data_IF_045657560729
#
_entry.id   IF_045657560729
#
_cell.length_a   1.000
_cell.length_b   1.000
_cell.length_c   1.000
_cell.angle_alpha   90.00
_cell.angle_beta   90.00
_cell.angle_gamma   90.00
#
_symmetry.space_group_name_H-M   'P 1'
#
loop_
_entity.id
_entity.type
_entity.pdbx_description
1 polymer ?
#
# COMPACT_ATOMS: atom_id res chain seq x y z
N UNK A 1 21.73 -3.17 -0.14
CA UNK A 1 19.92 -3.32 0.06
C UNK A 1 20.17 -3.16 2.06
N UNK A 2 19.24 -2.04 2.24
CA UNK A 2 19.67 -1.77 3.50
C UNK A 2 18.36 -2.23 4.20
N UNK A 3 18.83 -2.37 5.64
CA UNK A 3 18.02 -2.46 6.96
C UNK A 3 17.57 -0.90 7.01
N UNK A 4 16.38 -0.62 8.06
CA UNK A 4 16.53 0.53 8.44
C UNK A 4 17.67 1.97 8.72
N UNK A 5 17.71 3.00 8.27
CA UNK A 5 18.21 3.66 8.55
C UNK A 5 17.96 4.29 9.96
N UNK A 6 18.86 5.22 10.96
CA UNK A 6 19.03 5.10 12.14
C UNK A 6 17.19 5.87 12.28
N UNK A 7 17.23 6.95 11.45
CA UNK A 7 15.88 7.57 11.87
C UNK A 7 14.63 6.87 11.15
N UNK A 8 14.56 6.07 10.64
CA UNK A 8 13.59 5.11 9.97
C UNK A 8 13.45 4.27 10.88
N UNK A 9 14.27 3.64 11.76
CA UNK A 9 14.21 2.82 13.09
C UNK A 9 13.57 3.15 14.21
N UNK A 10 13.71 4.57 14.74
CA UNK A 10 13.09 5.39 15.37
C UNK A 10 11.54 5.72 15.00
N UNK A 11 11.33 5.81 13.94
CA UNK A 11 10.21 5.89 13.47
C UNK A 11 8.94 4.46 13.30
N UNK A 12 9.57 2.91 13.10
CA UNK A 12 9.29 1.81 12.74
C UNK A 12 8.93 1.88 14.29
N UNK A 13 9.67 2.08 15.54
CA UNK A 13 9.69 1.44 17.08
C UNK A 13 7.94 3.00 17.00
N UNK A 14 8.49 4.17 17.35
CA UNK A 14 7.40 4.88 17.55
C UNK A 14 5.87 4.47 16.55
N UNK A 15 6.26 3.82 15.37
CA UNK A 15 4.59 2.93 14.78
C UNK A 15 3.91 1.85 15.21
N UNK A 16 5.04 1.13 16.29
CA UNK A 16 4.68 0.03 16.82
C UNK A 16 3.82 0.12 17.82
N UNK A 17 4.30 1.00 18.55
CA UNK A 17 4.07 1.65 20.08
C UNK A 17 2.35 1.97 19.76
N UNK A 18 1.78 2.20 18.23
CA UNK A 18 0.44 2.63 18.52
C UNK A 18 -0.39 1.42 18.33
N UNK A 19 -0.08 0.53 18.44
CA UNK A 19 -0.53 -0.97 18.38
C UNK A 19 -0.66 -2.01 19.99
N UNK A 20 -1.30 -1.90 20.24
CA UNK A 20 -1.25 -3.56 21.16
C UNK A 20 -0.75 -4.81 20.90
N UNK A 21 -0.84 -5.09 19.96
CA UNK A 21 0.08 -6.07 18.94
C UNK A 21 0.65 -5.80 18.05
N UNK A 22 2.00 -6.07 17.94
CA UNK A 22 3.47 -5.95 16.98
C UNK A 22 3.13 -5.92 16.12
N UNK A 23 2.24 -7.17 15.67
CA UNK A 23 2.24 -7.55 14.33
C UNK A 23 1.39 -7.11 13.77
N UNK A 24 0.35 -6.13 14.24
CA UNK A 24 -0.51 -5.01 13.56
C UNK A 24 0.20 -3.95 13.00
N UNK A 25 1.21 -3.80 13.33
CA UNK A 25 2.26 -2.62 12.85
C UNK A 25 2.61 -3.14 11.26
N UNK A 26 2.67 -4.25 11.11
CA UNK A 26 3.58 -5.07 9.82
C UNK A 26 3.64 -4.04 8.59
N UNK A 27 2.08 -3.69 7.90
CA UNK A 27 1.99 -2.87 6.81
C UNK A 27 1.97 -1.67 6.86
N UNK A 28 2.11 -0.96 8.27
CA UNK A 28 2.80 0.66 8.32
C UNK A 28 3.99 0.35 7.90
N UNK A 29 4.74 -0.51 8.54
CA UNK A 29 6.83 -0.53 8.77
C UNK A 29 6.57 -0.87 6.90
N UNK A 30 5.98 -1.95 6.35
CA UNK A 30 6.53 -1.95 5.08
C UNK A 30 6.60 -0.63 4.05
N UNK A 31 5.29 0.16 4.40
CA UNK A 31 5.09 0.93 3.30
C UNK A 31 6.70 2.09 4.52
N UNK A 32 6.69 2.52 4.90
CA UNK A 32 7.78 2.56 6.28
C UNK A 32 9.36 2.60 5.07
N UNK A 33 9.25 1.33 4.93
CA UNK A 33 10.49 0.98 3.98
C UNK A 33 10.57 1.10 2.76
N UNK A 34 9.68 1.10 1.94
CA UNK A 34 9.43 1.77 0.80
C UNK A 34 9.54 3.05 0.61
N UNK A 35 9.08 3.62 2.01
CA UNK A 35 9.28 5.40 1.78
C UNK A 35 10.64 5.65 1.38
N UNK A 36 12.25 4.78 2.29
CA UNK A 36 13.43 4.74 2.13
C UNK A 36 13.74 4.09 1.22
N UNK A 37 13.27 3.45 0.22
CA UNK A 37 14.16 2.57 -0.33
C UNK A 37 13.11 2.50 -1.62
N UNK A 38 11.95 3.06 -1.61
CA UNK A 38 11.30 2.89 -3.14
C UNK A 38 10.52 1.38 -3.34
N UNK A 39 10.95 0.46 -2.86
CA UNK A 39 10.31 -0.86 -2.66
C UNK A 39 10.98 -1.45 -1.53
N UNK A 40 10.04 -2.65 -0.93
CA UNK A 40 10.68 -3.85 -0.10
C UNK A 40 11.86 -4.24 -0.34
N UNK A 41 13.26 -4.50 0.37
CA UNK A 41 14.15 -4.93 0.40
C UNK A 41 13.77 -6.03 1.11
N UNK A 42 15.01 -7.13 0.77
CA UNK A 42 15.29 -8.62 1.60
C UNK A 42 15.31 -8.00 2.89
N UNK A 43 16.04 -7.52 2.91
CA UNK A 43 16.93 -6.82 4.42
C UNK A 43 15.77 -6.39 5.42
N UNK A 44 15.26 -5.21 5.02
CA UNK A 44 14.21 -4.87 5.29
C UNK A 44 12.75 -5.48 5.86
N UNK A 45 12.73 -6.29 5.05
CA UNK A 45 11.67 -7.65 5.60
C UNK A 45 11.97 -8.52 6.74
N UNK A 46 13.26 -8.80 6.30
CA UNK A 46 13.91 -9.44 7.80
C UNK A 46 13.79 -8.51 8.56
N UNK A 47 14.33 -7.20 8.80
CA UNK A 47 14.11 -6.76 10.30
C UNK A 47 12.82 -5.99 10.55
N UNK A 48 11.65 -5.87 9.99
CA UNK A 48 10.72 -5.51 10.15
C UNK A 48 9.74 -6.64 11.03
N UNK A 49 10.44 -8.35 10.54
CA UNK A 49 9.78 -9.62 11.50
C UNK A 49 10.54 -9.81 12.57
N UNK A 50 11.68 -9.24 12.73
CA UNK A 50 12.23 -8.90 14.17
C UNK A 50 11.91 -7.99 14.49
N UNK A 51 11.22 -6.56 14.19
CA UNK A 51 10.92 -6.46 15.12
C UNK A 51 9.39 -6.27 15.79
N UNK A 52 8.72 -6.92 14.94
CA UNK A 52 7.28 -7.13 14.75
C UNK A 52 6.67 -8.42 15.76
N UNK A 53 8.25 -9.28 15.71
CA UNK A 53 8.04 -10.89 16.24
C UNK A 53 7.56 -11.77 15.56
N UNK A 54 7.74 -12.03 14.40
CA UNK A 54 6.64 -12.51 13.15
C UNK A 54 8.27 -13.29 11.76
N UNK A 55 7.50 -14.09 11.25
CA UNK A 55 8.65 -14.94 9.94
C UNK A 55 8.57 -13.62 8.64
N UNK A 56 10.06 -13.91 8.52
CA UNK A 56 10.24 -13.46 7.59
C UNK A 56 9.68 -13.43 6.34
N UNK A 57 8.87 -14.83 6.48
CA UNK A 57 7.57 -15.24 5.13
C UNK A 57 6.37 -14.65 5.19
N UNK A 58 6.05 -14.09 6.51
CA UNK A 58 4.67 -13.87 7.10
C UNK A 58 4.51 -12.57 6.19
N UNK A 59 5.81 -11.84 6.38
CA UNK A 59 6.00 -10.26 6.10
C UNK A 59 5.57 -10.16 4.56
N UNK A 60 6.62 -11.48 3.71
CA UNK A 60 6.86 -11.66 2.40
C UNK A 60 5.17 -11.45 1.76
N UNK A 61 4.75 -12.48 2.41
CA UNK A 61 3.16 -12.83 2.43
C UNK A 61 2.36 -11.74 2.63
N UNK A 62 2.25 -11.14 3.78
CA UNK A 62 1.64 -9.56 3.24
C UNK A 62 1.94 -8.52 2.12
N UNK A 63 3.49 -8.44 1.97
CA UNK A 63 3.77 -7.73 1.11
C UNK A 63 3.20 -8.03 -0.47
N UNK A 64 2.91 -9.26 -0.49
CA UNK A 64 2.74 -9.92 -1.93
C UNK A 64 1.38 -9.84 -2.60
N UNK A 65 0.54 -9.97 -1.10
CA UNK A 65 -0.75 -10.12 -0.98
C UNK A 65 -1.38 -8.30 -1.24
N UNK A 66 -0.54 -7.06 -1.01
CA UNK A 66 -0.93 -5.59 -1.07
C UNK A 66 0.26 -5.23 -2.51
N UNK A 67 -0.94 -4.73 -3.21
CA UNK A 67 -0.25 -4.71 -4.78
C UNK A 67 0.19 -3.21 -4.35
N UNK A 68 -0.28 -2.50 -3.48
CA UNK A 68 0.77 -1.13 -3.13
C UNK A 68 2.26 -1.39 -2.43
N UNK A 69 2.93 -2.56 -2.20
CA UNK A 69 3.87 -2.69 -1.65
C UNK A 69 4.55 -3.59 -2.58
N UNK A 70 5.30 -2.78 -3.17
CA UNK A 70 6.84 -3.36 -4.08
C UNK A 70 7.42 -4.26 -3.46
N UNK A 71 8.09 -5.31 -4.35
CA UNK A 71 9.23 -6.62 -3.99
C UNK A 71 9.71 -6.01 -5.03
N UNK A 72 10.10 -5.66 -6.01
CA UNK A 72 10.78 -5.05 -7.11
C UNK A 72 11.24 -3.65 -7.14
N UNK A 73 13.03 -3.17 -7.77
CA UNK A 73 13.14 -1.64 -7.37
C UNK A 73 11.67 -0.84 -8.50
N UNK A 74 11.08 0.31 -8.05
CA UNK A 74 10.79 1.06 -8.88
C UNK A 74 11.80 2.51 -9.22
N UNK A 75 11.20 3.41 -9.70
CA UNK A 75 11.59 4.66 -10.30
C UNK A 75 11.65 5.71 -8.66
N UNK A 76 12.11 6.69 -8.93
CA UNK A 76 11.45 8.09 -8.27
C UNK A 76 10.78 8.18 -7.76
N UNK A 77 9.74 8.22 -9.06
CA UNK A 77 8.42 8.59 -9.22
C UNK A 77 7.55 7.00 -9.95
N UNK A 78 6.54 6.85 -9.43
CA UNK A 78 5.87 6.02 -9.43
C UNK A 78 4.31 6.99 -10.00
N UNK A 79 3.94 6.35 -11.32
CA UNK A 79 3.08 7.43 -12.14
C UNK A 79 1.92 6.34 -12.16
N UNK A 80 0.82 6.27 -11.33
CA UNK A 80 -0.26 5.99 -11.61
C UNK A 80 -1.58 6.05 -12.60
N UNK A 81 -2.14 5.65 -14.02
CA UNK A 81 -3.12 6.00 -14.49
C UNK A 81 -3.99 5.35 -14.26
N UNK A 82 -5.58 6.35 -13.64
CA UNK A 82 -6.61 5.54 -13.52
C UNK A 82 -7.47 5.21 -14.93
N UNK A 83 -7.73 3.79 -15.08
CA UNK A 83 -8.72 3.74 -16.27
C UNK A 83 -9.93 2.87 -15.83
N UNK A 84 -9.80 3.10 -14.57
CA UNK A 84 -11.63 2.31 -13.88
C UNK A 84 -12.58 3.42 -14.40
N UNK A 85 -13.87 2.71 -14.30
CA UNK A 85 -15.31 3.68 -15.02
C UNK A 85 -15.47 5.07 -15.73
N UNK A 86 -15.03 6.10 -14.44
CA UNK A 86 -15.04 7.32 -14.47
C UNK A 86 -14.07 8.04 -15.10
N UNK A 87 -12.83 7.12 -14.97
CA UNK A 87 -11.77 7.85 -15.76
C UNK A 87 -11.89 7.28 -17.17
N UNK A 88 -11.85 6.23 -18.05
CA UNK A 88 -12.47 5.22 -18.53
C UNK A 88 -13.65 6.33 -19.92
N UNK A 89 -14.48 6.81 -19.22
CA UNK A 89 -15.61 7.45 -19.71
C UNK A 89 -14.52 9.11 -20.08
N UNK A 90 -14.05 9.71 -19.66
CA UNK A 90 -12.93 10.52 -19.50
C UNK A 90 -11.81 10.61 -20.49
N UNK A 91 -11.12 9.45 -21.28
CA UNK A 91 -10.20 9.25 -21.84
C UNK A 91 -9.00 8.73 -21.11
N UNK A 92 -9.31 7.86 -19.79
CA UNK A 92 -8.09 7.31 -18.84
C UNK A 92 -7.34 6.42 -19.98
N UNK A 93 -7.95 5.54 -20.36
CA UNK A 93 -7.31 4.66 -21.91
C UNK A 93 -6.20 5.38 -22.72
N UNK A 94 -6.88 6.48 -23.12
CA UNK A 94 -6.23 7.31 -24.20
C UNK A 94 -4.95 8.20 -23.44
N UNK A 95 -4.70 7.95 -22.16
CA UNK A 95 -4.12 8.64 -21.38
C UNK A 95 -2.98 7.90 -20.96
N UNK A 96 -3.44 6.61 -20.37
CA UNK A 96 -2.18 5.41 -19.93
C UNK A 96 -1.49 5.81 -21.83
N UNK A 97 -1.90 4.93 -22.89
CA UNK A 97 -1.19 5.05 -24.40
C UNK A 97 -0.35 6.20 -24.41
N UNK A 98 -0.89 7.24 -24.03
CA UNK A 98 -0.16 9.04 -24.06
C UNK A 98 0.95 8.70 -22.68
N UNK A 99 0.59 8.16 -21.50
CA UNK A 99 1.92 8.09 -21.05
C UNK A 99 2.82 7.11 -21.44
N UNK A 100 2.60 6.06 -21.84
CA UNK A 100 3.42 4.75 -22.30
C UNK A 100 4.53 5.51 -23.47
N UNK A 101 4.24 5.92 -24.06
CA UNK A 101 4.34 7.31 -25.65
C UNK A 101 5.98 8.36 -24.54
N UNK A 102 5.52 9.12 -23.86
CA UNK A 102 5.78 10.09 -23.26
C UNK A 102 7.13 9.47 -22.27
N UNK A 103 6.84 8.25 -21.41
CA UNK A 103 7.90 8.18 -20.84
C UNK A 103 8.86 6.76 -21.83
N UNK A 104 8.26 6.12 -22.24
CA UNK A 104 9.02 5.25 -23.25
C UNK A 104 9.40 3.51 -22.64
N UNK A 105 7.97 3.44 -22.12
CA UNK A 105 7.47 2.38 -20.89
C UNK A 105 6.16 1.89 -21.11
N UNK A 106 6.30 0.54 -20.81
CA UNK A 106 4.54 0.11 -21.14
C UNK A 106 4.36 -0.31 -19.29
N UNK A 107 3.08 0.37 -18.91
CA UNK A 107 2.74 -0.73 -17.35
C UNK A 107 3.62 -1.65 -16.57
N UNK A 108 3.99 -1.40 -15.87
CA UNK A 108 5.07 -2.20 -14.84
C UNK A 108 6.59 -1.75 -15.07
N UNK A 109 6.24 -1.18 -16.56
CA UNK A 109 7.99 -0.67 -16.58
C UNK A 109 8.58 0.50 -15.68
N UNK A 110 10.11 0.81 -15.84
CA UNK A 110 10.87 1.74 -15.25
C UNK A 110 11.69 2.28 -16.20
N UNK A 111 11.79 3.55 -16.49
CA UNK A 111 12.88 4.37 -17.05
C UNK A 111 13.88 3.87 -17.51
N UNK A 112 14.76 4.54 -18.03
CA UNK A 112 16.11 3.75 -17.94
C UNK A 112 16.97 4.38 -17.45
N UNK A 113 16.39 6.05 -16.57
CA UNK A 113 17.38 6.83 -15.85
C UNK A 113 16.77 6.61 -14.42
N UNK A 114 16.02 5.51 -14.26
CA UNK A 114 15.48 4.87 -12.88
C UNK A 114 14.32 6.00 -12.14
N UNK A 115 13.86 7.25 -13.33
CA UNK A 115 12.84 8.28 -12.47
C UNK A 115 11.43 7.87 -12.66
N UNK A 116 11.31 7.53 -13.24
CA UNK A 116 9.53 6.64 -13.24
C UNK A 116 9.06 5.78 -13.47
N UNK A 117 8.31 5.20 -12.67
CA UNK A 117 7.55 3.39 -13.29
C UNK A 117 6.18 4.07 -13.49
N UNK A 118 5.97 3.55 -14.37
CA UNK A 118 4.05 3.52 -15.31
C UNK A 118 3.68 2.41 -14.59
N UNK A 119 2.32 2.65 -14.34
CA UNK A 119 1.26 1.62 -13.63
C UNK A 119 -0.57 2.19 -14.14
N UNK A 120 -0.82 0.62 -14.95
CA UNK A 120 -2.31 0.88 -14.96
C UNK A 120 -2.58 1.03 -13.55
N UNK A 121 -3.69 1.55 -13.51
CA UNK A 121 -4.54 1.80 -11.65
C UNK A 121 -5.64 1.50 -12.02
N UNK A 122 -6.36 0.87 -10.91
CA UNK A 122 -7.19 0.73 -10.91
C UNK A 122 -8.22 1.94 -10.25
N UNK A 123 -9.26 1.73 -9.87
CA UNK A 123 -10.04 3.32 -9.19
C UNK A 123 -9.36 3.89 -7.89
N UNK A 124 -8.93 5.18 -8.30
CA UNK A 124 -7.90 6.04 -7.09
C UNK A 124 -9.08 6.96 -6.63
N UNK A 125 -10.28 6.50 -6.31
CA UNK A 125 -11.38 7.45 -6.28
C UNK A 125 -11.25 9.02 -6.53
N UNK A 126 -10.80 9.07 -7.16
CA UNK A 126 -10.54 10.85 -7.80
C UNK A 126 -11.59 11.07 -9.01
N UNK A 127 -12.93 10.76 -8.65
CA UNK A 127 -13.51 10.79 -9.97
C UNK A 127 -14.11 12.06 -10.58
N UNK A 128 -14.02 13.29 -9.87
CA UNK A 128 -14.07 14.53 -9.66
C UNK A 128 -13.51 15.63 -10.75
N UNK A 129 -12.36 14.61 -10.83
CA UNK A 129 -11.07 14.91 -11.55
C UNK A 129 -10.22 13.96 -12.72
N UNK A 130 -11.62 13.39 -13.22
CA UNK A 130 -11.30 12.58 -13.97
C UNK A 130 -10.62 13.07 -15.44
N UNK A 131 -9.79 12.88 -16.21
CA UNK A 131 -8.86 11.47 -16.10
C UNK A 131 -7.73 11.55 -14.87
N UNK A 132 -7.71 10.35 -14.12
CA UNK A 132 -6.93 10.64 -12.65
C UNK A 132 -5.60 10.34 -12.75
N UNK A 133 -4.78 10.57 -12.42
CA UNK A 133 -3.73 10.05 -12.00
C UNK A 133 -2.91 10.29 -10.82
N UNK A 134 -2.38 9.23 -9.92
CA UNK A 134 -1.68 9.13 -9.03
C UNK A 134 0.42 9.36 -8.96
N UNK A 135 0.55 10.33 -8.41
CA UNK A 135 2.15 9.95 -8.41
C UNK A 135 2.56 9.84 -7.10
N UNK A 136 3.22 8.75 -6.69
CA UNK A 136 3.90 9.04 -4.93
C UNK A 136 2.78 9.65 -3.74
N UNK A 137 2.04 8.78 -4.25
CA UNK A 137 0.23 8.87 -3.23
C UNK A 137 0.13 10.60 -3.15
N UNK A 138 0.25 11.10 -4.72
CA UNK A 138 -0.77 12.25 -4.70
C UNK A 138 -1.40 12.35 -5.78
N UNK A 139 -2.59 12.85 -5.79
CA UNK A 139 -3.53 12.82 -6.64
C UNK A 139 -3.40 13.88 -7.24
N UNK A 140 -3.58 14.20 -8.86
CA UNK A 140 -3.40 14.72 -10.03
C UNK A 140 -4.61 15.13 -11.01
N UNK A 141 -4.99 16.01 -11.69
CA UNK A 141 -6.09 15.61 -12.32
C UNK A 141 -7.31 17.40 -12.42
N UNK A 142 -7.74 17.47 -13.62
CA UNK A 142 -7.97 16.53 -14.64
C UNK A 142 -6.70 16.13 -15.70
N UNK A 143 -6.17 15.43 -16.14
CA UNK A 143 -4.96 15.87 -17.06
C UNK A 143 -5.30 15.12 -18.47
N UNK A 144 -5.02 16.09 -19.28
CA UNK A 144 -4.75 15.02 -20.60
C UNK A 144 -3.56 15.47 -20.77
N UNK A 145 -3.02 15.05 -22.41
CA UNK A 145 -1.71 15.08 -23.10
C UNK A 145 -0.40 15.79 -22.49
N UNK A 146 -1.16 17.38 -22.77
CA UNK A 146 -0.22 18.42 -22.71
C UNK A 146 0.15 18.95 -21.26
N UNK A 147 -0.87 18.47 -20.11
CA UNK A 147 -1.04 18.07 -19.02
C UNK A 147 0.01 17.36 -18.33
N UNK A 148 -0.33 16.00 -18.84
CA UNK A 148 0.71 14.90 -18.26
C UNK A 148 2.41 15.18 -18.73
N UNK A 149 2.55 15.45 -19.65
CA UNK A 149 3.88 15.88 -20.34
C UNK A 149 4.31 17.05 -19.66
N UNK A 150 3.59 18.54 -18.93
CA UNK A 150 3.99 19.19 -18.11
C UNK A 150 4.31 18.77 -16.94
N UNK A 151 3.44 17.80 -16.04
CA UNK A 151 3.50 17.00 -15.16
C UNK A 151 4.75 16.16 -14.82
N UNK A 152 5.44 15.21 -15.98
CA UNK A 152 6.44 14.69 -15.84
C UNK A 152 7.86 15.56 -15.88
N UNK A 153 7.81 17.10 -16.98
CA UNK A 153 8.85 17.81 -17.00
C UNK A 153 8.96 18.33 -15.54
N UNK A 154 7.73 18.80 -15.25
CA UNK A 154 7.95 19.09 -13.55
C UNK A 154 8.75 18.79 -12.51
N UNK A 155 8.23 16.73 -12.41
CA UNK A 155 8.54 15.55 -11.29
C UNK A 155 10.45 15.69 -12.22
N UNK A 156 10.23 15.60 -13.05
CA UNK A 156 11.70 15.49 -14.06
C UNK A 156 12.70 16.53 -13.26
N UNK A 157 11.91 17.39 -13.15
CA UNK A 157 12.95 19.07 -13.09
C UNK A 157 12.71 19.14 -11.11
N UNK A 158 12.44 18.36 -10.22
CA UNK A 158 12.50 18.66 -9.24
C UNK A 158 11.33 19.51 -8.85
N UNK A 159 10.88 20.34 -9.40
CA UNK A 159 9.49 21.53 -9.04
C UNK A 159 8.59 20.86 -8.07
N UNK A 160 8.22 19.78 -8.05
CA UNK A 160 7.50 19.33 -7.62
C UNK A 160 7.65 17.94 -6.24
N UNK A 161 9.68 18.64 -5.53
CA UNK A 161 9.83 17.50 -4.73
C UNK A 161 9.22 17.71 -3.46
N UNK A 162 8.83 19.06 -3.14
CA UNK A 162 7.93 19.11 -1.63
C UNK A 162 6.44 18.77 -1.69
N UNK A 163 5.92 18.55 -2.93
CA UNK A 163 4.31 18.03 -3.17
C UNK A 163 4.56 16.37 -3.29
N UNK A 164 5.87 15.94 -4.03
CA UNK A 164 5.84 14.15 -4.28
C UNK A 164 7.18 14.39 -4.08
N UNK A 165 7.65 13.61 -2.65
CA UNK A 165 8.92 13.69 -2.45
C UNK A 165 9.11 12.09 -3.17
N UNK A 166 10.61 11.88 -3.41
CA UNK A 166 11.15 10.62 -3.81
C UNK A 166 10.29 9.45 -3.62
N UNK A 167 9.90 8.13 -3.80
CA UNK A 167 9.46 6.93 -3.30
C UNK A 167 7.91 7.22 -2.71
N UNK A 168 7.43 8.41 -2.23
CA UNK A 168 6.33 9.33 -1.75
C UNK A 168 6.10 8.61 -0.09
N UNK A 169 5.15 9.42 0.38
CA UNK A 169 5.03 9.17 2.14
C UNK A 169 3.66 9.24 1.75
N UNK A 170 3.14 7.88 2.64
CA UNK A 170 1.88 7.58 2.92
C UNK A 170 0.72 8.97 3.52
N UNK A 171 1.36 9.05 4.81
CA UNK A 171 1.04 9.92 5.25
C UNK A 171 2.04 11.30 6.16
N UNK A 172 1.41 12.66 6.13
CA UNK A 172 2.20 13.84 6.44
C UNK A 172 2.37 14.10 7.63
N UNK A 173 1.08 13.98 8.28
CA UNK A 173 0.22 13.61 10.07
C UNK A 173 0.53 12.25 10.55
N UNK A 174 1.65 12.10 11.14
CA UNK A 174 1.93 10.90 11.92
C UNK A 174 0.97 10.87 13.10
N UNK A 175 0.28 10.14 13.08
CA UNK A 175 -0.97 9.77 14.68
C UNK A 175 0.52 9.74 15.67
N UNK A 176 0.15 10.41 16.79
CA UNK A 176 1.18 10.22 17.96
C UNK A 176 0.05 9.52 19.12
N UNK A 177 -0.81 9.09 19.10
CA UNK A 177 -1.65 8.42 19.95
C UNK A 177 -2.16 7.33 19.22
N UNK A 178 -1.66 6.15 19.62
CA UNK A 178 -2.22 4.79 19.88
C UNK A 178 -3.64 4.34 19.78
N UNK A 179 -3.99 3.33 19.47
CA UNK A 179 -5.47 2.07 20.19
C UNK A 179 -5.35 2.52 21.92
N UNK A 180 -5.80 2.77 21.87
CA UNK A 180 -6.22 2.91 24.02
C UNK A 180 -7.13 1.79 24.50
N UNK A 181 -6.55 0.75 24.20
CA UNK A 181 -7.60 -0.86 24.71
C UNK A 181 -6.52 -1.21 25.06
N UNK A 182 -6.30 -1.83 26.41
CA UNK A 182 -5.80 -2.89 27.13
C UNK A 182 -5.45 -4.05 26.38
N UNK A 183 -4.33 -4.75 26.10
CA UNK A 183 -4.40 -6.06 25.82
C UNK A 183 -5.00 -6.92 26.07
N UNK A 184 -5.22 -6.82 27.34
CA UNK A 184 -5.93 -7.99 28.28
C UNK A 184 -7.39 -7.79 27.92
N UNK A 185 -8.26 -6.94 27.58
CA UNK A 185 -9.56 -6.51 26.93
C UNK A 185 -9.50 -7.15 25.70
N UNK A 186 -8.74 -6.78 24.57
CA UNK A 186 -8.71 -7.18 23.55
C UNK A 186 -8.26 -8.92 23.91
N UNK A 187 -7.44 -9.78 24.51
CA UNK A 187 -7.44 -10.75 24.81
C UNK A 187 -8.56 -11.72 25.15
N UNK A 188 -9.35 -10.86 26.25
CA UNK A 188 -10.72 -11.53 26.71
C UNK A 188 -12.00 -11.29 25.75
N UNK A 189 -11.88 -10.30 24.82
CA UNK A 189 -13.33 -10.28 24.02
C UNK A 189 -12.57 -11.23 22.84
N UNK A 190 -11.77 -11.57 22.10
CA UNK A 190 -10.84 -12.68 21.29
C UNK A 190 -11.27 -13.96 21.35
N UNK A 191 -11.26 -14.22 22.96
CA UNK A 191 -11.76 -15.42 23.49
C UNK A 191 -13.08 -15.96 23.62
N UNK A 192 -13.96 -14.55 24.26
CA UNK A 192 -15.19 -14.79 23.84
C UNK A 192 -15.86 -14.44 22.69
N UNK A 193 -15.31 -14.25 21.57
CA UNK A 193 -15.68 -14.37 20.20
C UNK A 193 -15.35 -15.80 19.73
N UNK A 194 -13.73 -16.60 20.40
CA UNK A 194 -13.73 -17.89 19.81
C UNK A 194 -15.07 -19.10 20.27
N UNK A 195 -15.42 -18.73 21.62
CA UNK A 195 -16.00 -19.70 22.42
C UNK A 195 -17.65 -19.59 21.70
N UNK A 196 -18.55 -18.31 21.32
CA UNK A 196 -19.17 -18.19 20.40
C UNK A 196 -19.65 -18.80 19.09
N UNK A 197 -17.73 -18.83 18.50
CA UNK A 197 -17.96 -19.36 16.96
C UNK A 197 -17.79 -20.69 17.32
N UNK A 198 -17.30 -20.89 18.16
CA UNK A 198 -17.68 -22.83 18.61
C UNK A 198 -18.65 -23.41 19.00
N UNK A 199 -19.27 -22.70 19.98
CA UNK A 199 -20.77 -22.74 20.21
C UNK A 199 -21.64 -23.21 18.98
N UNK A 200 -21.58 -21.82 17.97
CA UNK A 200 -22.44 -21.74 16.98
C UNK A 200 -21.93 -22.88 15.87
N UNK A 201 -20.67 -23.14 15.92
CA UNK A 201 -20.33 -24.26 15.01
C UNK A 201 -20.96 -25.48 15.54
N UNK A 202 -21.10 -25.66 16.76
CA UNK A 202 -21.72 -27.14 17.94
C UNK A 202 -23.46 -26.89 17.25
N UNK A 203 -24.46 -26.09 17.31
CA UNK A 203 -25.54 -25.75 17.44
C UNK A 203 -26.18 -26.15 15.96
N UNK A 204 -25.01 -25.80 14.78
CA UNK A 204 -25.48 -26.00 13.25
C UNK A 204 -24.90 -27.81 13.35
N UNK A 205 -23.87 -28.28 13.79
CA UNK A 205 -23.92 -29.28 12.97
C UNK A 205 -25.06 -30.60 14.19
N UNK A 206 -25.21 -29.84 15.04
CA UNK A 206 -26.72 -30.89 15.84
C UNK A 206 -27.63 -30.30 15.16
N UNK A 207 -28.16 -29.28 14.20
CA UNK A 207 -28.96 -29.14 13.46
C UNK A 207 -29.48 -29.83 12.43
N UNK A 208 -27.97 -30.08 11.35
CA UNK A 208 -27.80 -30.85 10.38
C UNK A 208 -27.98 -32.20 10.56
N UNK A 209 -27.52 -32.94 11.82
CA UNK A 209 -27.55 -34.24 12.34
C UNK A 209 -29.15 -34.55 12.65
N UNK A 210 -29.89 -33.56 13.01
CA UNK A 210 -31.20 -33.35 13.59
C UNK A 210 -31.47 -34.09 12.35
N UNK A 211 -31.93 -33.13 10.67
CA UNK A 211 -32.24 -33.64 9.42
C UNK A 211 -32.28 -35.16 9.10
N UNK A 212 -31.01 -35.47 9.04
CA UNK A 212 -30.79 -36.85 8.93
C UNK A 212 -31.93 -37.97 9.00
N UNK A 213 -32.37 -38.40 9.88
CA UNK A 213 -33.66 -39.07 10.46
C UNK A 213 -34.82 -39.26 10.02
N UNK A 214 -35.42 -39.52 8.78
CA UNK A 214 -36.63 -39.24 8.24
C UNK A 214 -36.67 -39.85 6.75
N UNK A 215 -36.47 -40.89 6.80
CA UNK A 215 -36.85 -42.09 5.73
C UNK A 215 -37.75 -42.89 6.42
#
# INVERSE_FOLDING_TARGET
MARFTPDMETRALAVIELYPERRSATIPLCHLAQEQDGYLTREAMEQISELVGITPAEVLGTASFYDMLHTEPVGKYLVGVCTNIACLLKGGEELLEHAEQALGVAPGGTTDDGMFTLEEMECIAHCDKAPAVQVNYRFFGPLGDESFDSLVEELRGGALDAVVPPHGTLSRVHRTSGIAVPLAEIIEARRSGDLLEAERARAKAEAEGAGGNQL
#
